data_IF_495129455223
#
_entry.id   IF_495129455223
#
_cell.length_a   1.000
_cell.length_b   1.000
_cell.length_c   1.000
_cell.angle_alpha   90.00
_cell.angle_beta   90.00
_cell.angle_gamma   90.00
#
_symmetry.space_group_name_H-M   'P 1'
#
loop_
_entity.id
_entity.type
_entity.pdbx_description
1 polymer ?
#
# COMPACT_ATOMS: atom_id res chain seq x y z
N UNK A 1 8.08 -1.14 -20.12
CA UNK A 1 8.31 -2.64 -20.56
C UNK A 1 9.23 -2.98 -21.26
N UNK A 2 10.45 -3.46 -21.25
CA UNK A 2 10.98 -3.60 -22.21
C UNK A 2 10.86 -4.99 -23.02
N UNK A 3 10.61 -4.73 -24.54
CA UNK A 3 9.58 -5.81 -24.93
C UNK A 3 10.13 -7.14 -25.09
N UNK A 4 9.39 -7.99 -25.26
CA UNK A 4 9.61 -9.43 -25.23
C UNK A 4 10.89 -10.11 -26.13
N UNK A 5 11.48 -9.08 -26.71
CA UNK A 5 12.35 -9.17 -27.88
C UNK A 5 13.46 -8.55 -27.40
N UNK A 6 14.17 -8.18 -26.35
CA UNK A 6 14.76 -7.34 -25.49
C UNK A 6 15.96 -8.82 -25.07
N UNK A 7 17.12 -8.44 -25.18
CA UNK A 7 18.34 -9.58 -24.84
C UNK A 7 18.22 -10.05 -23.63
N UNK A 8 18.23 -8.74 -22.69
CA UNK A 8 18.05 -8.97 -21.57
C UNK A 8 17.02 -9.53 -20.56
N UNK A 9 16.01 -9.60 -21.24
CA UNK A 9 15.04 -10.40 -20.65
C UNK A 9 15.23 -12.15 -20.40
N UNK A 10 13.78 -12.44 -19.06
CA UNK A 10 14.19 -14.10 -19.53
C UNK A 10 14.38 -14.89 -20.71
N UNK A 11 13.40 -14.17 -21.76
CA UNK A 11 13.44 -14.88 -22.93
C UNK A 11 14.70 -14.55 -24.07
N UNK A 12 15.29 -13.58 -24.06
CA UNK A 12 16.27 -13.21 -24.85
C UNK A 12 16.87 -13.86 -23.99
N UNK A 13 17.93 -14.40 -22.45
CA UNK A 13 18.50 -15.03 -22.35
C UNK A 13 18.55 -15.97 -22.34
N UNK A 14 17.21 -16.89 -22.47
CA UNK A 14 16.82 -18.16 -22.97
C UNK A 14 17.54 -18.40 -24.23
N UNK A 15 17.44 -17.37 -25.32
CA UNK A 15 17.88 -17.77 -26.76
C UNK A 15 19.21 -17.44 -26.45
N UNK A 16 19.94 -16.52 -25.81
CA UNK A 16 21.00 -16.78 -25.79
C UNK A 16 22.31 -18.10 -25.28
N UNK A 17 21.34 -18.60 -24.57
CA UNK A 17 21.84 -19.72 -24.26
C UNK A 17 21.58 -21.02 -25.48
N UNK A 18 20.74 -21.09 -25.68
CA UNK A 18 20.56 -22.16 -26.97
C UNK A 18 21.19 -22.06 -27.96
N UNK A 19 21.66 -20.77 -28.27
CA UNK A 19 23.24 -20.39 -29.31
C UNK A 19 24.23 -21.23 -28.65
N UNK A 20 24.58 -20.89 -27.38
CA UNK A 20 25.78 -21.90 -26.86
C UNK A 20 25.81 -23.32 -26.91
N UNK A 21 24.43 -23.65 -26.43
CA UNK A 21 23.77 -25.53 -25.92
C UNK A 21 23.72 -26.15 -27.33
N UNK A 22 22.56 -25.39 -28.09
CA UNK A 22 22.03 -26.51 -29.48
C UNK A 22 23.00 -25.96 -30.59
N UNK A 23 23.01 -24.56 -30.51
CA UNK A 23 24.04 -24.28 -31.95
C UNK A 23 25.67 -24.30 -31.89
N UNK A 24 26.20 -24.81 -30.74
CA UNK A 24 28.00 -25.08 -30.62
C UNK A 24 28.51 -23.27 -30.52
N UNK A 25 27.73 -22.37 -30.01
CA UNK A 25 28.03 -21.01 -30.77
C UNK A 25 29.37 -21.04 -29.00
N UNK A 26 30.29 -20.29 -29.32
CA UNK A 26 31.26 -20.22 -28.65
C UNK A 26 31.32 -19.18 -27.28
N UNK A 27 31.25 -19.15 -26.51
CA UNK A 27 30.94 -18.04 -25.31
C UNK A 27 30.89 -16.63 -25.66
N UNK A 28 32.35 -16.06 -25.97
CA UNK A 28 32.95 -15.05 -26.39
C UNK A 28 31.92 -14.78 -27.84
N UNK A 29 31.68 -15.18 -28.94
CA UNK A 29 30.81 -14.73 -30.10
C UNK A 29 29.07 -14.53 -29.37
N UNK A 30 28.80 -15.65 -28.49
CA UNK A 30 27.25 -15.24 -28.19
C UNK A 30 27.47 -13.58 -27.21
N UNK A 31 28.38 -13.84 -26.42
CA UNK A 31 29.07 -12.71 -25.55
C UNK A 31 28.65 -10.93 -26.07
N UNK A 32 29.48 -11.39 -27.80
CA UNK A 32 29.32 -10.13 -27.99
C UNK A 32 27.99 -10.01 -29.07
N UNK A 33 27.92 -10.85 -29.75
CA UNK A 33 26.55 -11.06 -30.07
C UNK A 33 25.09 -10.10 -29.33
N UNK A 34 25.09 -10.33 -27.77
CA UNK A 34 24.10 -9.56 -26.46
C UNK A 34 24.56 -8.64 -26.11
N UNK A 35 25.92 -8.28 -26.49
CA UNK A 35 26.52 -7.09 -25.57
C UNK A 35 26.50 -7.24 -24.31
N UNK A 36 27.02 -8.74 -23.64
CA UNK A 36 26.91 -8.67 -22.53
C UNK A 36 28.65 -9.70 -22.00
N UNK A 37 29.09 -9.69 -20.72
CA UNK A 37 30.55 -9.81 -20.46
C UNK A 37 30.18 -12.10 -20.66
N UNK A 38 30.59 -12.46 -21.44
CA UNK A 38 31.16 -13.92 -20.85
C UNK A 38 31.09 -14.44 -20.15
N UNK A 39 31.39 -14.59 -19.05
CA UNK A 39 31.08 -14.58 -17.74
C UNK A 39 29.69 -14.90 -17.35
N UNK A 40 28.71 -14.21 -17.67
CA UNK A 40 27.36 -13.66 -17.46
C UNK A 40 26.63 -14.76 -18.45
N UNK A 41 27.42 -14.87 -20.02
CA UNK A 41 26.75 -15.85 -20.42
C UNK A 41 26.74 -17.36 -20.22
N UNK A 42 27.79 -17.37 -19.85
CA UNK A 42 28.62 -19.11 -18.74
C UNK A 42 27.52 -19.30 -17.63
N UNK A 43 27.23 -18.26 -16.74
CA UNK A 43 26.30 -18.28 -15.79
C UNK A 43 24.93 -18.74 -16.20
N UNK A 44 24.28 -18.00 -17.40
CA UNK A 44 23.21 -18.56 -18.31
C UNK A 44 23.34 -19.99 -19.04
N UNK A 45 24.37 -20.20 -19.56
CA UNK A 45 24.48 -21.65 -20.39
C UNK A 45 24.47 -22.75 -19.04
N UNK A 46 25.06 -22.32 -17.90
CA UNK A 46 25.30 -23.66 -16.76
C UNK A 46 23.73 -23.69 -16.51
N UNK A 47 22.92 -22.70 -16.19
CA UNK A 47 21.50 -22.20 -15.68
C UNK A 47 20.36 -23.27 -16.72
N UNK A 48 20.73 -23.01 -18.15
CA UNK A 48 20.00 -23.71 -19.11
C UNK A 48 20.02 -25.31 -19.12
N UNK A 49 21.54 -25.76 -18.99
CA UNK A 49 21.70 -26.86 -18.90
C UNK A 49 21.16 -27.92 -17.64
N UNK A 50 21.26 -26.91 -16.46
CA UNK A 50 20.48 -27.50 -15.38
C UNK A 50 18.64 -27.43 -15.95
N UNK A 51 18.17 -26.84 -16.69
CA UNK A 51 16.76 -26.63 -17.02
C UNK A 51 16.26 -25.91 -15.88
N UNK A 52 16.75 -24.62 -15.19
CA UNK A 52 16.09 -24.10 -14.63
C UNK A 52 16.03 -22.80 -15.06
N UNK A 53 14.89 -21.86 -14.48
CA UNK A 53 13.99 -20.43 -14.93
C UNK A 53 15.21 -19.77 -15.16
N UNK A 54 14.79 -19.11 -16.53
CA UNK A 54 15.95 -17.76 -17.06
C UNK A 54 15.48 -16.85 -16.45
N UNK A 55 14.46 -16.46 -15.29
CA UNK A 55 13.88 -15.62 -14.48
C UNK A 55 14.68 -14.93 -13.35
N UNK A 56 15.14 -13.97 -13.04
CA UNK A 56 15.63 -12.94 -12.01
C UNK A 56 14.98 -13.76 -10.42
N UNK A 57 16.22 -14.00 -10.44
CA UNK A 57 16.09 -14.52 -8.47
C UNK A 57 16.34 -13.27 -7.89
N UNK A 58 15.12 -13.29 -6.60
CA UNK A 58 14.60 -12.01 -6.12
C UNK A 58 16.31 -12.07 -5.07
N UNK A 59 17.18 -10.61 -5.40
CA UNK A 59 18.06 -10.46 -4.95
C UNK A 59 17.90 -10.18 -3.10
N UNK A 60 16.58 -10.38 -2.83
CA UNK A 60 16.30 -10.22 -1.41
C UNK A 60 17.03 -11.35 -0.33
N UNK A 61 17.89 -11.18 0.54
CA UNK A 61 18.02 -12.15 1.24
C UNK A 61 17.16 -13.00 2.31
N UNK A 62 17.51 -14.27 1.87
CA UNK A 62 16.45 -15.58 2.24
C UNK A 62 15.85 -15.33 3.91
N UNK A 63 17.34 -14.78 4.73
CA UNK A 63 16.98 -14.44 5.74
C UNK A 63 17.52 -13.31 6.23
N UNK A 64 16.74 -12.85 7.32
CA UNK A 64 17.13 -10.85 8.01
C UNK A 64 17.57 -11.80 9.51
N UNK A 65 19.16 -11.77 10.03
CA UNK A 65 19.51 -12.19 11.35
C UNK A 65 18.95 -11.08 12.23
N UNK A 66 18.54 -9.85 12.27
CA UNK A 66 17.70 -8.65 12.93
C UNK A 66 16.49 -9.02 13.09
N UNK A 67 15.76 -9.72 12.54
CA UNK A 67 14.20 -10.17 12.39
C UNK A 67 13.93 -10.41 14.16
N UNK A 68 12.55 -10.00 14.83
CA UNK A 68 12.30 -10.03 15.78
C UNK A 68 11.86 -11.57 16.00
N UNK A 69 12.26 -12.39 17.35
CA UNK A 69 11.46 -13.79 17.21
C UNK A 69 9.78 -13.11 17.06
N UNK A 70 9.54 -14.62 16.59
CA UNK A 70 8.19 -14.90 16.07
C UNK A 70 7.23 -14.31 17.26
N UNK A 71 7.76 -15.09 18.55
CA UNK A 71 5.96 -14.71 20.24
C UNK A 71 6.34 -13.01 19.74
N UNK A 72 7.54 -12.00 19.80
CA UNK A 72 7.22 -10.51 20.03
C UNK A 72 6.25 -10.14 18.77
N UNK A 73 6.51 -10.94 17.51
CA UNK A 73 5.52 -10.08 16.68
C UNK A 73 4.40 -10.11 16.45
N UNK A 74 3.65 -11.68 17.36
CA UNK A 74 2.66 -11.89 17.38
C UNK A 74 2.17 -11.14 18.68
N UNK A 75 3.07 -10.62 19.77
CA UNK A 75 2.53 -10.14 20.51
C UNK A 75 2.25 -8.52 20.46
N UNK A 76 2.50 -7.88 18.93
CA UNK A 76 2.53 -6.79 18.51
C UNK A 76 0.99 -6.57 17.74
N UNK A 77 1.18 -7.91 17.33
CA UNK A 77 -0.36 -8.04 16.11
C UNK A 77 -1.55 -8.22 17.72
N UNK A 78 -1.25 -9.29 18.67
CA UNK A 78 -2.64 -9.14 19.75
C UNK A 78 -2.41 -7.71 20.14
N UNK A 79 -1.75 -6.84 20.53
CA UNK A 79 -2.14 -5.67 21.33
C UNK A 79 -2.63 -4.76 20.10
N UNK A 80 -2.62 -4.69 18.84
CA UNK A 80 -2.88 -3.85 17.47
C UNK A 80 -4.23 -4.44 17.78
N UNK A 81 -4.84 -5.82 17.82
CA UNK A 81 -6.35 -6.20 17.39
C UNK A 81 -6.78 -5.88 18.66
N UNK A 82 -6.26 -6.74 20.18
CA UNK A 82 -7.31 -6.55 20.79
C UNK A 82 -7.35 -5.53 21.39
N UNK A 83 -6.02 -4.48 21.80
CA UNK A 83 -6.08 -3.08 22.33
C UNK A 83 -6.46 -1.80 21.48
N UNK A 84 -6.41 -2.04 19.93
CA UNK A 84 -6.10 -0.87 18.93
C UNK A 84 -5.13 -0.22 19.23
N UNK A 85 -4.20 -0.07 19.53
CA UNK A 85 -3.23 0.83 20.13
C UNK A 85 -2.48 1.15 18.85
N UNK A 86 -1.97 2.48 19.01
CA UNK A 86 -1.17 2.83 17.88
C UNK A 86 0.59 2.29 17.76
N UNK A 87 1.17 2.73 16.88
CA UNK A 87 2.72 1.56 16.60
C UNK A 87 3.35 2.43 17.77
N UNK A 88 3.03 4.18 18.25
CA UNK A 88 3.86 4.72 19.17
C UNK A 88 3.65 4.07 20.97
N UNK A 89 2.35 3.85 20.98
CA UNK A 89 1.91 3.15 22.39
C UNK A 89 2.44 1.88 22.47
N UNK A 90 2.48 0.73 21.47
CA UNK A 90 2.91 -0.84 21.13
C UNK A 90 4.49 -0.70 21.37
N UNK A 91 5.41 0.26 20.98
CA UNK A 91 6.45 0.32 20.65
C UNK A 91 6.68 1.07 22.28
N UNK A 92 6.10 1.59 22.81
CA UNK A 92 6.31 2.27 24.51
C UNK A 92 6.52 1.10 24.97
N UNK A 93 5.41 0.31 25.16
CA UNK A 93 5.03 -0.90 25.72
C UNK A 93 5.83 -2.12 25.62
N UNK A 94 6.28 -2.61 24.77
CA UNK A 94 7.20 -3.49 24.37
C UNK A 94 8.74 -3.26 24.50
N UNK A 95 8.54 -1.85 25.07
CA UNK A 95 10.40 -1.36 24.91
C UNK A 95 10.82 -1.77 23.62
N UNK A 96 9.89 -1.39 22.39
CA UNK A 96 10.59 -1.59 20.95
C UNK A 96 11.00 -0.31 20.49
N UNK A 97 11.58 -0.19 19.35
CA UNK A 97 11.74 0.97 18.66
C UNK A 97 10.27 0.96 17.52
N UNK A 98 10.02 2.16 17.46
CA UNK A 98 8.69 2.21 16.36
C UNK A 98 8.85 2.28 15.71
N UNK A 99 9.76 2.25 14.55
CA UNK A 99 10.06 1.88 13.23
C UNK A 99 9.68 0.35 13.20
N UNK A 100 10.56 -0.30 14.22
CA UNK A 100 10.23 -1.72 14.14
C UNK A 100 8.65 -2.40 14.15
N UNK A 101 8.09 -1.59 14.79
CA UNK A 101 6.71 -2.31 15.12
C UNK A 101 5.79 -1.63 13.92
N UNK A 102 6.09 -0.50 13.37
CA UNK A 102 5.72 -0.01 12.32
C UNK A 102 5.55 -1.35 11.07
N UNK A 103 6.86 -1.64 10.97
CA UNK A 103 7.72 -2.35 10.01
C UNK A 103 6.80 -3.94 10.24
N UNK A 104 6.74 -4.16 11.09
CA UNK A 104 6.07 -5.89 11.74
C UNK A 104 4.58 -5.66 11.32
N UNK A 105 3.72 -4.54 11.46
CA UNK A 105 2.31 -3.80 10.85
C UNK A 105 1.99 -3.87 9.96
N UNK A 106 2.86 -3.60 8.84
CA UNK A 106 3.11 -3.52 7.28
C UNK A 106 3.26 -4.94 6.64
N UNK A 107 4.30 -5.58 7.09
CA UNK A 107 4.73 -7.04 6.85
C UNK A 107 3.24 -8.07 6.77
N UNK A 108 2.99 -7.99 8.32
CA UNK A 108 2.15 -8.64 8.28
C UNK A 108 0.43 -7.97 7.52
N UNK A 109 0.70 -7.09 7.12
CA UNK A 109 -0.63 -6.77 6.35
C UNK A 109 -1.70 -5.94 7.20
N UNK A 110 -1.44 -5.77 8.54
CA UNK A 110 -2.68 -5.46 9.42
C UNK A 110 -2.57 -3.59 9.52
N UNK A 111 -4.19 -3.52 8.71
CA UNK A 111 -4.11 -1.93 8.55
C UNK A 111 -3.86 -0.79 9.68
N UNK A 112 -3.79 0.48 9.24
CA UNK A 112 -4.07 1.18 10.04
C UNK A 112 -5.08 1.74 11.37
N UNK A 113 -4.91 2.06 11.84
CA UNK A 113 -6.30 2.44 12.74
C UNK A 113 -7.13 3.38 12.04
N UNK A 114 -6.62 4.17 10.92
CA UNK A 114 -7.29 5.33 10.36
C UNK A 114 -8.42 4.63 9.02
N UNK A 115 -7.70 3.04 9.27
CA UNK A 115 -8.57 2.10 8.37
C UNK A 115 -9.50 1.42 9.01
N UNK A 116 -9.53 1.14 10.07
CA UNK A 116 -10.26 0.46 10.63
C UNK A 116 -11.27 0.75 11.27
N UNK A 117 -12.73 0.66 10.84
CA UNK A 117 -13.82 1.22 11.95
C UNK A 117 -13.80 0.89 13.59
N UNK A 118 -14.18 2.29 14.16
CA UNK A 118 -13.97 2.43 15.78
C UNK A 118 -15.16 1.76 16.38
N UNK A 119 -16.29 1.20 15.53
CA UNK A 119 -17.35 0.49 16.53
C UNK A 119 -16.73 -1.01 16.04
N UNK A 120 -17.07 -1.66 14.56
CA UNK A 120 -16.92 -3.31 14.24
C UNK A 120 -15.23 -4.03 14.41
N UNK A 121 -14.45 -2.98 14.49
CA UNK A 121 -13.22 -3.25 13.87
C UNK A 121 -12.37 -3.53 12.54
N UNK A 122 -13.99 -3.91 11.77
CA UNK A 122 -13.60 -3.71 10.75
C UNK A 122 -12.88 -3.24 9.57
N UNK A 123 -11.91 -3.25 8.48
CA UNK A 123 -11.51 -2.55 7.76
C UNK A 123 -12.64 -1.47 7.04
N UNK A 124 -12.55 -0.07 7.22
CA UNK A 124 -13.09 0.57 6.17
C UNK A 124 -13.31 0.50 5.08
N UNK A 125 -13.85 0.12 4.26
CA UNK A 125 -14.20 0.51 2.55
C UNK A 125 -14.77 1.96 3.16
N UNK A 126 -13.87 2.98 2.20
CA UNK A 126 -14.40 3.81 1.87
C UNK A 126 -14.77 3.63 0.74
N UNK A 127 -15.77 3.54 -0.35
CA UNK A 127 -16.06 4.01 -1.33
C UNK A 127 -14.96 5.34 -1.62
N UNK A 128 -14.93 4.65 -3.33
CA UNK A 128 -14.23 5.93 -4.02
C UNK A 128 -14.77 7.11 -3.82
N UNK A 129 -14.04 8.28 -3.98
CA UNK A 129 -14.87 9.72 -3.51
C UNK A 129 -15.90 9.99 -4.78
N UNK A 130 -16.82 10.28 -4.75
CA UNK A 130 -18.15 10.48 -5.77
C UNK A 130 -17.76 11.84 -5.78
N UNK A 131 -17.11 12.66 -6.99
CA UNK A 131 -16.98 13.54 -7.45
C UNK A 131 -17.89 13.85 -8.03
N UNK A 132 -18.85 15.39 -7.47
CA UNK A 132 -20.02 16.10 -7.70
C UNK A 132 -19.56 17.04 -8.70
N UNK A 133 -19.58 16.90 -10.28
CA UNK A 133 -19.33 17.68 -10.73
C UNK A 133 -20.48 18.66 -11.17
N UNK A 134 -20.71 20.21 -11.35
CA UNK A 134 -22.05 20.82 -12.00
C UNK A 134 -21.24 22.36 -13.01
N UNK A 135 -22.44 22.42 -13.71
CA UNK A 135 -21.81 23.44 -14.80
C UNK A 135 -22.09 24.90 -13.64
N UNK A 136 -23.65 25.17 -12.90
CA UNK A 136 -23.41 26.35 -12.62
C UNK A 136 -23.24 26.16 -10.65
N UNK A 137 -22.84 27.58 -10.44
CA UNK A 137 -22.78 28.01 -9.11
C UNK A 137 -24.22 27.92 -8.49
N UNK A 138 -24.73 26.50 -7.41
CA UNK A 138 -25.80 26.64 -6.61
C UNK A 138 -26.76 25.14 -7.13
N UNK A 139 -25.82 24.17 -7.61
CA UNK A 139 -26.19 22.63 -8.11
C UNK A 139 -26.07 22.23 -7.06
N UNK A 140 -25.26 22.67 -6.58
CA UNK A 140 -24.95 21.85 -5.29
C UNK A 140 -24.60 22.17 -4.11
N UNK A 141 -25.94 21.44 -3.60
CA UNK A 141 -26.23 21.32 -1.99
C UNK A 141 -25.84 20.68 -1.31
N UNK A 142 -24.62 21.52 -0.34
CA UNK A 142 -24.39 20.20 1.07
C UNK A 142 -25.02 20.48 2.25
N UNK A 143 -25.80 19.52 2.33
CA UNK A 143 -26.65 19.75 3.50
C UNK A 143 -25.79 19.00 4.58
N UNK A 144 -25.61 19.83 5.98
CA UNK A 144 -24.68 19.20 7.19
C UNK A 144 -25.88 19.50 8.05
N UNK A 145 -26.15 18.23 8.57
CA UNK A 145 -26.99 18.42 9.97
C UNK A 145 -26.18 17.83 11.19
N UNK A 146 -26.04 18.88 11.66
CA UNK A 146 -25.47 19.13 12.96
C UNK A 146 -26.57 19.21 14.04
N UNK A 147 -26.96 17.95 14.82
CA UNK A 147 -27.63 18.05 15.76
C UNK A 147 -27.27 18.56 17.53
N UNK A 148 -27.54 19.66 17.72
CA UNK A 148 -27.92 20.87 18.72
C UNK A 148 -27.63 20.10 19.79
N UNK A 149 -26.88 20.13 20.53
CA UNK A 149 -27.38 19.89 22.53
C UNK A 149 -27.99 21.07 22.99
N UNK A 150 -29.28 21.47 23.72
CA UNK A 150 -29.73 22.29 24.18
C UNK A 150 -29.01 23.02 25.36
N UNK A 151 -28.33 23.96 25.51
CA UNK A 151 -27.93 25.19 26.25
C UNK A 151 -28.58 25.91 27.46
N UNK A 152 -27.75 25.23 28.35
CA UNK A 152 -28.61 25.80 29.19
C UNK A 152 -29.02 27.15 29.75
N UNK A 153 -28.37 28.07 28.81
CA UNK A 153 -28.58 29.48 28.81
C UNK A 153 -30.36 30.05 28.36
N UNK A 154 -30.53 28.95 27.60
CA UNK A 154 -31.39 28.84 26.69
C UNK A 154 -33.24 28.74 27.25
N UNK A 155 -33.15 28.26 28.85
CA UNK A 155 -34.33 27.45 29.30
C UNK A 155 -35.37 28.48 29.61
N UNK A 156 -35.14 29.70 29.70
CA UNK A 156 -36.06 30.70 30.38
C UNK A 156 -37.53 31.04 29.99
N UNK A 157 -37.27 31.40 28.34
CA UNK A 157 -38.00 31.89 27.79
C UNK A 157 -39.06 31.55 26.47
N UNK A 158 -38.87 30.20 26.10
CA UNK A 158 -40.21 29.87 25.22
C UNK A 158 -40.46 28.17 25.08
N UNK A 159 -41.14 28.04 25.70
CA UNK A 159 -41.74 26.22 25.11
C UNK A 159 -41.61 25.16 24.19
N UNK A 160 -41.43 23.85 24.52
CA UNK A 160 -41.26 22.84 23.16
C UNK A 160 -41.66 23.33 21.61
N UNK A 161 -41.29 24.27 21.02
CA UNK A 161 -41.25 24.30 20.00
C UNK A 161 -39.60 23.88 19.22
N UNK A 162 -39.45 22.64 18.65
CA UNK A 162 -38.40 21.85 18.04
C UNK A 162 -37.69 23.48 16.69
N UNK A 163 -36.80 23.93 17.56
CA UNK A 163 -36.25 24.98 16.01
C UNK A 163 -35.34 23.75 15.52
N UNK A 164 -35.70 23.78 13.76
CA UNK A 164 -34.66 23.11 12.98
C UNK A 164 -34.49 24.55 12.74
N UNK A 165 -33.33 24.92 12.89
CA UNK A 165 -32.46 25.89 12.47
C UNK A 165 -31.77 25.13 11.13
N UNK A 166 -32.99 25.18 10.21
CA UNK A 166 -31.94 25.09 8.71
C UNK A 166 -30.86 26.20 8.52
N UNK A 167 -29.71 26.70 8.77
CA UNK A 167 -28.89 27.29 8.28
C UNK A 167 -28.56 27.19 6.71
N UNK A 168 -29.39 27.40 5.49
CA UNK A 168 -28.81 28.09 4.68
C UNK A 168 -28.04 28.81 4.35
N UNK A 169 -26.66 28.54 4.60
CA UNK A 169 -25.70 29.22 4.53
C UNK A 169 -25.43 29.61 2.99
N UNK A 170 -26.26 30.42 2.39
CA UNK A 170 -25.90 31.35 1.14
C UNK A 170 -26.16 32.36 0.81
N UNK A 171 -24.75 32.98 0.76
CA UNK A 171 -24.78 34.18 0.01
C UNK A 171 -24.04 34.43 -0.95
N UNK A 172 -24.20 34.76 -2.07
CA UNK A 172 -23.73 35.59 -3.18
C UNK A 172 -24.67 35.81 -3.99
N UNK A 173 -25.26 37.51 -3.61
CA UNK A 173 -25.79 38.23 -4.81
C UNK A 173 -24.55 38.39 -5.63
N UNK A 174 -25.07 38.36 -6.95
CA UNK A 174 -23.97 39.34 -8.36
C UNK A 174 -25.41 39.50 -9.11
N UNK A 175 -25.50 41.05 -9.32
CA UNK A 175 -26.80 41.20 -10.18
C UNK A 175 -25.84 41.77 -11.50
N UNK A 176 -26.71 42.13 -12.16
CA UNK A 176 -26.12 42.86 -13.49
C UNK A 176 -25.27 42.71 -14.80
#
# INVERSE_FOLDING_TARGET
MAGANAPLTPGGRRRLACLVVEQGWSLRRAAERFQVWPATVSRWVVRCRAGQSMEDRSSRPHRSPGRLARRTERRIIALRVTRRWGPHRIAFHLRLARSTVGRVLTRCGVPRLAEVDQATGLVVRRPAPVRYDKEHPGELVHVDAQEARPSPLRWGLEGPRACQVFCVSGLFRGGG
#
